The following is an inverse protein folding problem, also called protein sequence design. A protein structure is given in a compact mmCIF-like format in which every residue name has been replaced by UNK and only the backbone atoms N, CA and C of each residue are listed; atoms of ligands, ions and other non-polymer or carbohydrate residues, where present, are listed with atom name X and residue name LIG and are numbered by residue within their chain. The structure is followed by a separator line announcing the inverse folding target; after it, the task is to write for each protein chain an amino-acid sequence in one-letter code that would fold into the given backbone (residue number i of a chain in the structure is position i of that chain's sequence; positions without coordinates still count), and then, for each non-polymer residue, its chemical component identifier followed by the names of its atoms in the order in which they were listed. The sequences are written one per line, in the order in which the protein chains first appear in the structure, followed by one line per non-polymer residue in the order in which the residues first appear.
data_IF_636630734577
#
_entry.id   IF_636630734577
#
_cell.length_a   1.000
_cell.length_b   1.000
_cell.length_c   1.000
_cell.angle_alpha   90.00
_cell.angle_beta   90.00
_cell.angle_gamma   90.00
#
_symmetry.space_group_name_H-M   'P 1'
#
loop_
_entity.id
_entity.type
_entity.pdbx_description
1 polymer ?
#
# COMPACT_ATOMS: atom_id res chain seq x y z
N UNK A 1 -19.33 1.50 20.73
CA UNK A 1 -17.53 0.87 20.22
C UNK A 1 -17.38 1.76 19.05
N UNK A 2 -15.83 2.17 19.28
CA UNK A 2 -16.23 3.07 17.24
C UNK A 2 -15.67 2.01 16.64
N UNK A 3 -16.29 2.16 15.82
CA UNK A 3 -16.48 1.15 14.62
C UNK A 3 -15.78 1.76 13.50
N UNK A 4 -14.67 0.79 13.02
CA UNK A 4 -13.85 1.36 12.21
C UNK A 4 -14.62 1.95 10.58
N UNK A 5 -14.82 2.85 10.17
CA UNK A 5 -15.52 2.56 8.60
C UNK A 5 -14.58 2.68 7.54
N UNK A 6 -14.88 1.55 6.53
CA UNK A 6 -14.38 2.00 4.98
C UNK A 6 -14.81 2.59 4.20
N UNK A 7 -14.20 3.74 3.48
CA UNK A 7 -15.08 4.27 2.29
C UNK A 7 -13.78 4.84 0.86
N UNK A 8 -14.61 5.35 0.66
CA UNK A 8 -13.26 5.74 -0.88
C UNK A 8 -12.76 6.57 -0.68
N UNK A 9 -11.49 7.05 -0.91
CA UNK A 9 -11.07 8.08 -0.63
C UNK A 9 -11.62 9.22 -1.37
N UNK A 10 -11.32 10.52 -1.30
CA UNK A 10 -11.53 11.45 -2.01
C UNK A 10 -10.11 12.66 -2.34
N UNK A 11 -9.70 13.09 -3.49
CA UNK A 11 -8.76 13.84 -3.44
C UNK A 11 -8.50 15.04 -2.32
N UNK A 12 -9.59 15.69 -1.49
CA UNK A 12 -9.36 16.43 -0.66
C UNK A 12 -8.74 15.45 0.53
N UNK A 13 -9.04 14.05 0.81
CA UNK A 13 -7.94 13.67 2.01
C UNK A 13 -6.63 13.29 1.59
N UNK A 14 -6.42 13.96 0.31
CA UNK A 14 -4.85 14.29 0.66
C UNK A 14 -3.85 14.36 1.77
N UNK A 15 -3.86 15.46 2.56
CA UNK A 15 -3.52 16.00 3.01
C UNK A 15 -3.15 15.22 4.72
N UNK A 16 -4.80 14.55 5.16
CA UNK A 16 -4.25 13.52 5.98
C UNK A 16 -3.46 12.17 5.48
N UNK A 17 -4.11 12.15 4.38
CA UNK A 17 -3.30 10.69 3.84
C UNK A 17 -1.54 11.16 3.74
N UNK A 18 -1.04 12.25 3.34
CA UNK A 18 0.12 12.39 3.23
C UNK A 18 0.70 12.63 4.73
N UNK A 19 -0.51 12.57 5.88
CA UNK A 19 0.38 12.62 7.14
C UNK A 19 0.75 11.21 7.33
N UNK A 20 -0.17 10.48 7.01
CA UNK A 20 0.31 9.16 6.84
C UNK A 20 1.07 8.65 6.46
N UNK A 21 1.66 9.32 4.88
CA UNK A 21 2.60 8.56 4.45
C UNK A 21 4.10 9.29 4.37
N UNK A 22 3.75 10.17 4.88
CA UNK A 22 5.59 11.27 5.28
C UNK A 22 6.00 10.08 5.72
N UNK A 23 5.65 10.01 7.13
CA UNK A 23 6.61 8.99 8.08
C UNK A 23 7.18 7.63 7.46
N UNK A 24 6.71 7.33 6.56
CA UNK A 24 7.49 6.09 5.66
C UNK A 24 8.50 6.59 4.52
N UNK A 25 7.95 7.90 4.22
CA UNK A 25 9.04 8.50 2.76
C UNK A 25 10.72 8.73 4.02
N UNK A 26 10.36 9.38 4.85
CA UNK A 26 11.37 9.99 5.62
C UNK A 26 12.13 9.13 6.07
N UNK A 27 11.79 8.52 7.40
CA UNK A 27 11.80 7.66 7.88
C UNK A 27 12.00 5.62 7.57
N UNK A 28 11.89 5.24 6.79
CA UNK A 28 11.69 3.84 6.40
C UNK A 28 12.04 3.53 4.69
N UNK A 29 12.73 2.24 4.78
CA UNK A 29 12.57 1.77 3.27
C UNK A 29 11.71 1.57 2.58
N UNK A 30 10.12 1.32 3.33
CA UNK A 30 9.10 0.80 3.06
C UNK A 30 8.38 1.39 1.86
N UNK A 31 8.80 2.69 1.69
CA UNK A 31 9.01 3.45 0.33
C UNK A 31 10.00 3.84 -0.13
N UNK A 32 10.51 3.65 -1.96
CA UNK A 32 11.59 4.15 -1.97
C UNK A 32 11.45 5.65 -3.01
N UNK A 33 10.79 6.46 -2.40
CA UNK A 33 10.78 7.77 -2.39
C UNK A 33 11.63 8.45 -1.50
N UNK A 34 12.17 9.53 -2.02
CA UNK A 34 13.43 10.29 -1.29
C UNK A 34 12.29 11.56 -0.92
N UNK A 35 11.71 11.48 -1.50
CA UNK A 35 11.19 13.13 -1.03
C UNK A 35 9.76 12.88 -0.71
N UNK A 36 9.02 13.86 0.65
CA UNK A 36 7.74 13.96 0.04
C UNK A 36 6.88 14.49 -0.95
N UNK A 37 6.02 14.22 -1.22
CA UNK A 37 5.48 14.83 -2.24
C UNK A 37 4.54 15.84 -1.84
N UNK A 38 3.90 16.82 -2.54
CA UNK A 38 3.21 18.02 -2.25
C UNK A 38 1.58 17.21 -2.07
N UNK A 39 1.02 17.96 -1.53
CA UNK A 39 -0.34 17.78 -1.36
C UNK A 39 -0.77 17.80 -2.76
N UNK A 40 -0.88 18.31 -3.31
CA UNK A 40 -1.75 19.52 -4.69
C UNK A 40 -0.75 17.40 -5.70
N UNK A 41 0.21 17.28 -5.44
CA UNK A 41 0.98 16.09 -6.02
C UNK A 41 -0.26 15.03 -5.68
N UNK A 42 -0.38 14.59 -4.08
CA UNK A 42 -0.48 13.22 -3.71
C UNK A 42 -2.38 12.91 -4.04
N UNK A 43 -2.74 14.63 -4.20
CA UNK A 43 -4.17 14.90 -4.31
C UNK A 43 -4.37 14.13 -5.76
N UNK A 44 -3.37 14.74 -6.95
CA UNK A 44 -3.51 14.06 -8.20
C UNK A 44 -3.42 12.33 -8.63
N UNK A 45 -2.60 12.04 -8.24
CA UNK A 45 -2.48 10.51 -7.93
C UNK A 45 -3.59 10.41 -7.54
N UNK A 46 -4.14 10.38 -6.32
CA UNK A 46 -5.54 9.91 -5.84
C UNK A 46 -6.48 9.97 -7.21
N UNK A 47 -6.75 11.46 -7.78
CA UNK A 47 -7.66 11.73 -8.80
C UNK A 47 -7.13 10.40 -9.72
N UNK A 48 -5.99 10.53 -10.45
CA UNK A 48 -5.60 9.58 -10.96
C UNK A 48 -6.10 7.95 -10.95
N UNK A 49 -5.63 7.36 -10.29
CA UNK A 49 -6.18 6.06 -9.43
C UNK A 49 -7.33 5.84 -9.76
N UNK A 50 -8.49 6.46 -8.91
CA UNK A 50 -9.51 6.65 -9.17
C UNK A 50 -10.18 6.62 -10.19
N UNK A 51 -9.41 6.93 -11.41
CA UNK A 51 -10.14 7.24 -12.91
C UNK A 51 -10.55 5.52 -13.17
N UNK A 52 -9.76 4.82 -12.65
CA UNK A 52 -10.18 3.22 -12.43
C UNK A 52 -9.89 1.79 -11.65
N UNK A 53 -9.60 2.73 -10.68
CA UNK A 53 -8.71 1.78 -9.64
C UNK A 53 -9.50 2.31 -7.95
N UNK A 54 -9.81 1.38 -7.42
CA UNK A 54 -10.47 1.49 -5.93
C UNK A 54 -9.61 2.39 -5.18
N UNK A 55 -9.39 3.13 -4.51
CA UNK A 55 -9.16 3.39 -3.50
C UNK A 55 -9.33 4.01 -2.03
N UNK A 56 -8.95 3.25 -1.33
CA UNK A 56 -9.86 3.22 0.65
C UNK A 56 -9.54 4.19 1.38
N UNK A 57 -9.82 4.33 2.25
CA UNK A 57 -9.78 4.98 3.57
C UNK A 57 -10.33 4.30 4.65
N UNK A 58 -10.12 3.96 5.67
CA UNK A 58 -10.33 3.41 6.87
C UNK A 58 -9.81 4.83 8.21
N UNK A 59 -11.08 5.22 8.37
CA UNK A 59 -12.03 6.32 9.47
C UNK A 59 -12.06 5.49 10.70
N UNK A 60 -11.72 6.29 11.94
CA UNK A 60 -13.00 6.11 12.84
C UNK A 60 -12.58 7.63 13.52
N UNK A 61 -13.57 7.80 14.43
CA UNK A 61 -14.29 9.40 15.18
C UNK A 61 -13.94 10.31 14.19
N UNK A 62 -14.21 10.80 13.31
CA UNK A 62 -13.40 11.18 11.98
C UNK A 62 -12.36 11.48 11.10
N UNK A 63 -11.06 10.44 11.72
CA UNK A 63 -9.69 10.75 11.60
C UNK A 63 -9.53 9.79 10.79
N UNK A 64 -8.74 9.56 9.63
CA UNK A 64 -8.33 8.49 8.69
C UNK A 64 -6.77 8.02 9.15
N UNK A 65 -7.04 6.77 9.81
CA UNK A 65 -6.11 6.05 10.45
C UNK A 65 -5.37 4.87 9.47
N UNK A 66 -5.77 4.91 8.29
CA UNK A 66 -5.15 3.97 7.00
C UNK A 66 -5.85 3.93 5.60
N UNK A 67 -4.73 3.59 4.73
CA UNK A 67 -5.89 3.88 3.31
C UNK A 67 -5.01 2.10 2.77
N UNK A 68 -5.58 1.86 1.67
CA UNK A 68 -5.22 1.27 0.55
C UNK A 68 -6.07 1.16 -0.44
N UNK A 69 -5.37 0.88 -1.87
CA UNK A 69 -4.98 1.19 -2.99
C UNK A 69 -5.32 0.71 -4.23
N UNK A 70 -5.69 0.12 -5.44
CA UNK A 70 -4.92 -0.98 -6.47
C UNK A 70 -4.25 0.60 -7.23
N UNK A 71 -3.38 -0.05 -8.25
CA UNK A 71 -3.07 0.15 -9.35
C UNK A 71 -2.48 -0.62 -10.81
N UNK A 72 -2.00 -0.12 -12.01
CA UNK A 72 -1.98 -1.20 -12.74
C UNK A 72 -0.63 -1.80 -12.56
N UNK A 73 -0.99 -3.26 -12.42
CA UNK A 73 0.98 -4.08 -12.60
C UNK A 73 1.67 -3.63 -13.49
N UNK A 74 1.56 -3.46 -14.62
CA UNK A 74 1.97 -2.93 -15.93
C UNK A 74 1.09 -2.57 -17.00
N UNK A 75 1.51 -1.30 -17.41
CA UNK A 75 0.61 -0.57 -18.92
C UNK A 75 0.18 -0.82 -19.64
N UNK A 76 1.13 -1.85 -20.24
CA UNK A 76 0.40 -2.83 -21.53
C UNK A 76 -0.66 -3.64 -21.52
N UNK A 77 -1.64 -3.43 -22.12
CA UNK A 77 -3.39 -4.24 -22.10
C UNK A 77 -3.35 -5.43 -21.34
N UNK A 78 -2.34 -5.91 -22.13
CA UNK A 78 -2.49 -7.57 -21.64
C UNK A 78 -2.58 -7.92 -20.47
N UNK A 79 -2.38 -6.77 -19.63
CA UNK A 79 -2.08 -7.11 -18.30
C UNK A 79 -2.90 -6.40 -17.60
N UNK A 80 -4.05 -6.46 -18.22
CA UNK A 80 -5.20 -5.34 -17.69
C UNK A 80 -6.39 -5.84 -16.48
N UNK A 81 -5.83 -7.80 -16.49
CA UNK A 81 -6.34 -8.27 -15.19
C UNK A 81 -6.11 -8.51 -14.09
N UNK A 82 -4.71 -7.84 -13.71
CA UNK A 82 -3.83 -7.68 -13.16
C UNK A 82 -3.38 -6.34 -12.31
N UNK A 83 -3.64 -6.07 -11.08
CA UNK A 83 -3.30 -5.25 -10.33
C UNK A 83 -1.71 -4.99 -9.44
N UNK A 84 -1.11 -4.35 -8.74
CA UNK A 84 -0.60 -4.47 -7.91
C UNK A 84 -1.36 -3.28 -6.52
N UNK A 85 -1.35 -3.87 -5.37
CA UNK A 85 -1.68 -3.00 -4.15
C UNK A 85 -0.77 -2.69 -2.96
N UNK A 86 -1.05 -1.75 -2.35
CA UNK A 86 -0.51 -0.56 -1.49
C UNK A 86 -0.86 0.03 -0.59
N UNK A 87 -0.68 -0.43 0.51
CA UNK A 87 -1.45 -0.20 1.95
C UNK A 87 -0.64 1.11 3.03
N UNK A 88 -0.56 1.46 3.05
CA UNK A 88 -0.41 2.53 4.55
C UNK A 88 -0.81 2.21 5.92
N UNK A 89 -0.62 2.40 6.95
CA UNK A 89 -1.47 2.82 8.44
C UNK A 89 -0.77 3.74 9.49
N UNK A 90 -1.49 4.28 9.75
CA UNK A 90 -0.45 5.31 10.91
C UNK A 90 0.03 4.27 12.08
N UNK A 91 1.42 4.92 12.16
CA UNK A 91 2.59 3.77 12.93
C UNK A 91 2.16 3.88 14.37
N UNK A 92 1.39 3.82 14.77
CA UNK A 92 0.58 4.02 15.92
C UNK A 92 -0.63 3.73 16.28
N UNK A 93 -1.11 3.01 14.95
CA UNK A 93 -2.30 2.44 14.61
C UNK A 93 -2.13 0.94 13.83
N UNK A 94 -0.49 0.28 13.94
CA UNK A 94 -0.32 -0.74 13.24
C UNK A 94 -0.50 -2.18 14.00
N UNK A 95 -1.12 -3.21 13.53
CA UNK A 95 -1.98 -4.77 14.83
C UNK A 95 -3.21 -4.39 15.37
N UNK A 96 -3.73 -3.24 14.72
CA UNK A 96 -5.50 -3.15 15.01
C UNK A 96 -6.22 -3.80 14.45
N UNK A 97 -6.19 -4.65 13.44
CA UNK A 97 -6.54 -4.93 12.04
C UNK A 97 -7.19 -4.20 10.97
N UNK A 98 -7.15 -2.79 11.22
CA UNK A 98 -7.22 -1.93 9.98
C UNK A 98 -7.06 -2.52 8.52
N UNK A 99 -5.56 -3.04 8.68
CA UNK A 99 -5.02 -3.39 7.19
C UNK A 99 -5.88 -4.51 6.91
N UNK A 100 -6.13 -5.85 7.78
CA UNK A 100 -6.99 -6.99 7.16
C UNK A 100 -8.35 -6.16 6.74
N UNK A 101 -9.23 -5.04 7.47
CA UNK A 101 -10.68 -5.15 6.65
C UNK A 101 -9.92 -3.85 5.69
N UNK A 102 -8.96 -3.43 5.30
CA UNK A 102 -9.01 -2.25 4.06
C UNK A 102 -8.66 -3.74 3.12
N UNK A 103 -7.32 -4.61 2.86
CA UNK A 103 -7.44 -4.86 1.58
C UNK A 103 -8.73 -6.33 1.31
N UNK A 104 -9.31 -7.11 2.60
CA UNK A 104 -10.44 -7.73 2.50
C UNK A 104 -11.45 -7.02 1.78
N UNK A 105 -11.74 -5.73 1.69
CA UNK A 105 -12.58 -4.83 1.04
C UNK A 105 -12.39 -4.49 -0.54
N UNK A 106 -10.88 -4.33 -0.50
CA UNK A 106 -10.20 -3.93 -1.65
C UNK A 106 -10.38 -4.92 -2.67
N UNK A 107 -10.25 -5.98 -2.20
CA UNK A 107 -9.96 -6.93 -3.15
C UNK A 107 -11.44 -7.68 -3.66
N UNK A 108 -12.30 -7.41 -2.68
CA UNK A 108 -13.88 -8.06 -3.09
C UNK A 108 -14.14 -7.23 -4.21
N UNK A 109 -13.80 -5.53 -4.26
CA UNK A 109 -14.23 -4.59 -5.46
C UNK A 109 -13.60 -5.08 -6.52
N UNK A 110 -11.95 -5.47 -5.99
CA UNK A 110 -11.32 -5.84 -7.76
C UNK A 110 -11.73 -6.88 -8.37
N UNK A 111 -12.46 -7.88 -7.36
CA UNK A 111 -12.97 -9.12 -7.82
C UNK A 111 -14.49 -8.64 -8.70
N UNK A 112 -15.16 -7.63 -7.93
CA UNK A 112 -16.46 -7.31 -8.94
C UNK A 112 -16.42 -6.63 -10.40
N UNK A 113 -14.18 -6.14 -10.45
CA UNK A 113 -13.53 -5.71 -11.35
C UNK A 113 -13.35 -6.26 -12.72
N UNK A 114 -13.38 -7.95 -12.54
CA UNK A 114 -12.75 -8.75 -12.56
C UNK A 114 -11.32 -9.37 -12.74
N UNK A 115 -10.72 -8.13 -11.82
CA UNK A 115 -9.33 -8.72 -11.66
C UNK A 115 -9.36 -9.85 -11.37
N UNK A 116 -8.17 -10.67 -11.99
CA UNK A 116 -7.50 -11.78 -11.87
C UNK A 116 -6.43 -12.47 -10.70
N UNK A 117 -5.69 -11.22 -10.50
CA UNK A 117 -4.21 -11.57 -9.90
C UNK A 117 -4.26 -10.33 -9.37
N UNK A 118 -4.30 -10.51 -8.04
CA UNK A 118 -3.66 -8.93 -6.96
C UNK A 118 -2.03 -9.27 -6.47
N UNK A 119 -1.01 -8.24 -7.39
CA UNK A 119 0.16 -8.46 -6.72
C UNK A 119 0.74 -7.27 -5.34
N UNK A 120 1.52 -7.29 -4.78
CA UNK A 120 2.38 -7.02 -3.82
C UNK A 120 3.52 -6.49 -3.92
N UNK A 121 4.47 -5.31 -3.94
CA UNK A 121 5.85 -5.07 -4.31
C UNK A 121 5.98 -4.65 -2.83
N UNK A 122 6.78 -5.73 -2.19
CA UNK A 122 7.11 -5.32 -0.55
C UNK A 122 8.39 -5.20 -0.52
N UNK A 123 9.22 -4.00 -0.03
CA UNK A 123 10.45 -4.05 0.39
C UNK A 123 10.66 -4.83 1.69
N UNK A 124 11.82 -5.67 1.27
CA UNK A 124 12.41 -6.97 1.90
C UNK A 124 13.68 -6.75 2.51
N UNK A 125 14.00 -6.82 3.63
CA UNK A 125 15.28 -6.68 4.52
C UNK A 125 15.85 -7.93 4.10
N UNK A 126 16.81 -8.84 3.70
CA UNK A 126 17.63 -9.65 4.30
C UNK A 126 18.28 -9.69 6.03
N UNK A 127 18.65 -8.82 6.82
CA UNK A 127 18.50 -8.48 8.14
C UNK A 127 17.42 -7.55 8.22
N UNK A 128 16.79 -7.43 9.23
CA UNK A 128 15.79 -6.16 10.02
C UNK A 128 16.93 -5.26 10.27
N UNK A 129 16.30 -4.10 9.96
CA UNK A 129 17.28 -2.45 10.46
C UNK A 129 16.53 -1.97 11.16
N UNK A 130 17.01 -0.16 11.56
CA UNK A 130 16.21 0.80 12.13
C UNK A 130 15.36 1.56 11.01
N UNK A 131 14.93 1.22 9.56
CA UNK A 131 14.05 1.70 8.27
C UNK A 131 13.47 0.57 7.87
N UNK A 132 13.66 -0.96 7.77
CA UNK A 132 12.92 -1.36 7.43
C UNK A 132 12.87 -2.43 8.30
N UNK A 133 12.08 -3.32 8.64
CA UNK A 133 11.27 -4.69 9.21
C UNK A 133 11.07 -5.55 8.45
N UNK A 134 10.47 -6.83 8.82
CA UNK A 134 9.88 -8.18 8.14
C UNK A 134 8.33 -7.89 8.30
N UNK A 135 7.46 -6.72 8.92
CA UNK A 135 6.26 -6.62 9.14
C UNK A 135 5.35 -6.80 7.68
N UNK A 136 5.53 -6.13 7.13
CA UNK A 136 5.03 -5.94 5.59
C UNK A 136 4.57 -7.07 5.59
N UNK A 137 5.50 -7.81 5.09
CA UNK A 137 5.77 -9.59 4.60
C UNK A 137 4.93 -10.14 5.63
N UNK A 138 5.42 -10.44 6.53
CA UNK A 138 4.24 -11.03 7.72
C UNK A 138 2.82 -10.86 7.51
N UNK A 139 2.54 -9.19 7.37
CA UNK A 139 1.05 -8.87 6.98
C UNK A 139 0.16 -9.29 5.78
N UNK A 140 1.39 -9.41 4.34
CA UNK A 140 0.97 -10.26 3.67
C UNK A 140 0.60 -11.69 3.36
N UNK A 141 1.78 -12.49 3.99
CA UNK A 141 1.69 -13.87 4.48
C UNK A 141 0.35 -14.11 5.39
N UNK A 142 -0.31 -13.76 6.25
CA UNK A 142 -1.12 -13.59 7.05
C UNK A 142 -2.77 -13.66 6.36
N UNK A 143 -2.26 -12.48 5.34
CA UNK A 143 -3.33 -12.51 4.41
C UNK A 143 -3.67 -13.66 3.16
N UNK A 144 -2.65 -14.44 3.04
CA UNK A 144 -2.97 -15.40 2.26
C UNK A 144 -1.96 -15.22 1.00
N UNK A 145 -1.26 -14.46 0.60
CA UNK A 145 -0.24 -13.52 -0.10
C UNK A 145 1.12 -14.77 -0.18
N UNK A 146 1.43 -15.09 -1.20
CA UNK A 146 2.73 -15.77 -1.29
C UNK A 146 3.93 -15.14 -2.28
N UNK A 147 5.24 -15.53 -1.62
CA UNK A 147 5.77 -14.77 -2.45
C UNK A 147 6.50 -15.44 -3.68
N UNK A 148 6.33 -14.89 -5.00
CA UNK A 148 6.31 -15.15 -6.29
C UNK A 148 7.75 -14.85 -6.97
N UNK A 149 8.40 -13.84 -6.38
CA UNK A 149 9.61 -13.79 -7.07
C UNK A 149 11.06 -12.42 -5.81
N UNK A 150 11.78 -12.25 -6.36
CA UNK A 150 12.85 -11.53 -5.53
C UNK A 150 13.39 -10.57 -6.52
N UNK A 151 13.34 -9.23 -6.36
CA UNK A 151 14.34 -8.05 -6.81
C UNK A 151 15.82 -7.80 -6.03
N UNK A 152 16.69 -8.90 -5.64
CA UNK A 152 17.78 -8.48 -4.96
C UNK A 152 17.99 -7.11 -5.53
N UNK A 153 18.63 -6.48 -4.10
CA UNK A 153 19.50 -5.30 -4.61
C UNK A 153 19.13 -4.28 -5.17
N UNK A 154 17.43 -4.19 -5.42
CA UNK A 154 17.12 -3.19 -6.52
C UNK A 154 17.00 -2.04 -6.12
N UNK A 155 17.06 -1.69 -5.09
CA UNK A 155 16.83 -0.21 -4.30
C UNK A 155 17.66 0.28 -3.34
N UNK A 156 18.03 1.25 -3.72
CA UNK A 156 19.20 2.31 -2.54
C UNK A 156 17.93 3.46 -1.88
N UNK A 157 18.27 3.40 -0.61
CA UNK A 157 17.72 4.16 0.08
C UNK A 157 18.68 4.23 2.00
N UNK A 158 18.90 5.24 2.41
CA UNK A 158 19.71 5.27 3.12
C UNK A 158 21.01 5.13 3.70
N UNK A 159 21.99 5.27 2.32
CA UNK A 159 23.14 4.65 2.00
C UNK A 159 23.28 2.94 1.88
N UNK A 160 21.78 2.14 1.66
CA UNK A 160 21.94 0.80 1.81
C UNK A 160 21.28 0.21 0.88
N UNK A 161 21.20 -1.08 0.14
CA UNK A 161 20.64 -1.50 -0.92
C UNK A 161 19.46 -2.59 -0.36
N UNK A 162 18.37 -2.64 -0.82
CA UNK A 162 17.24 -3.44 -0.54
C UNK A 162 16.68 -4.53 -1.63
N UNK A 163 16.23 -5.13 -1.14
CA UNK A 163 15.24 -6.42 -2.35
C UNK A 163 14.18 -6.14 -2.25
N UNK A 164 13.35 -6.18 -2.96
CA UNK A 164 11.81 -6.19 -2.98
C UNK A 164 11.56 -7.60 -3.27
N UNK A 165 10.30 -8.17 -2.42
CA UNK A 165 9.64 -9.55 -2.77
C UNK A 165 8.18 -9.20 -3.63
N UNK A 166 8.51 -9.97 -5.08
CA UNK A 166 6.73 -9.42 -5.61
C UNK A 166 5.70 -10.77 -5.20
N UNK A 167 5.26 -10.04 -4.12
CA UNK A 167 3.79 -11.50 -3.86
C UNK A 167 2.63 -11.49 -4.21
N UNK A 168 1.82 -12.71 -4.29
CA UNK A 168 0.67 -12.39 -4.76
C UNK A 168 -0.44 -13.68 -4.23
N UNK A 169 -1.80 -13.04 -4.53
CA UNK A 169 -2.77 -13.71 -3.51
C UNK A 169 -3.55 -14.35 -5.06
N UNK A 170 -3.54 -15.79 -5.19
CA UNK A 170 -3.68 -16.79 -5.79
C UNK A 170 -5.20 -17.59 -5.64
#
# INVERSE_FOLDING_TARGET
MNEIRIRTAKPEDAAELLEIYAPYVTGTAVTYEYTVPSQEEFASRIRHTMEKYPYLVAEQNGEILGYAYAGAFHPRAAYAWDVEMSIYIKKDRKRSGIGKVLYETLEKILAEQNILNVYACIACPEKEDEYLTKDSIRFHERMGYRIVGEFRECAYKFCLLYTSDAADDL
#
